data_IF_441447195906
#
_entry.id   IF_441447195906
#
_cell.length_a   1.000
_cell.length_b   1.000
_cell.length_c   1.000
_cell.angle_alpha   90.00
_cell.angle_beta   90.00
_cell.angle_gamma   90.00
#
_symmetry.space_group_name_H-M   'P 1'
#
loop_
_entity.id
_entity.type
_entity.pdbx_description
1 polymer ?
#
# COMPACT_ATOMS: atom_id res chain seq x y z
N UNK A 1 -2.47 -8.18 10.98
CA UNK A 1 -1.55 -8.90 11.07
C UNK A 1 -0.84 -9.90 12.00
N UNK A 2 -0.39 -8.80 12.67
CA UNK A 2 0.41 -9.04 14.04
C UNK A 2 -0.26 -9.72 15.19
N UNK A 3 -1.62 -9.29 15.70
CA UNK A 3 -2.42 -10.03 16.31
C UNK A 3 -2.62 -11.30 16.25
N UNK A 4 -2.96 -11.47 14.87
CA UNK A 4 -3.26 -12.65 14.68
C UNK A 4 -1.81 -13.77 15.08
N UNK A 5 -0.73 -12.84 14.39
CA UNK A 5 0.23 -13.80 14.65
C UNK A 5 0.80 -14.07 16.20
N UNK A 6 0.14 -13.14 16.71
CA UNK A 6 0.60 -13.18 18.40
C UNK A 6 -0.79 -14.32 18.87
N UNK A 7 -1.95 -14.20 18.35
CA UNK A 7 -3.15 -15.10 18.89
C UNK A 7 -2.30 -16.54 18.95
N UNK A 8 -1.28 -16.88 17.89
CA UNK A 8 -0.84 -18.34 17.76
C UNK A 8 0.44 -18.37 18.72
N UNK A 9 0.62 -17.64 19.20
CA UNK A 9 1.61 -17.82 20.14
C UNK A 9 3.00 -17.49 20.07
N UNK A 10 3.70 -16.36 18.58
CA UNK A 10 4.49 -16.03 18.35
C UNK A 10 3.97 -14.42 19.21
N UNK A 11 6.01 -14.59 18.84
CA UNK A 11 6.50 -12.84 19.82
C UNK A 11 6.52 -12.54 18.93
N UNK A 12 5.93 -10.82 18.57
CA UNK A 12 5.40 -10.50 17.48
C UNK A 12 6.20 -9.18 17.40
N UNK A 13 7.15 -8.65 16.45
CA UNK A 13 7.88 -6.99 16.65
C UNK A 13 7.36 -6.54 15.27
N UNK A 14 7.09 -5.29 15.67
CA UNK A 14 6.68 -4.26 14.40
C UNK A 14 7.73 -3.00 14.35
N UNK A 15 8.30 -2.65 12.69
CA UNK A 15 9.32 -1.87 12.91
C UNK A 15 8.89 -0.80 11.92
N UNK A 16 8.59 0.22 12.60
CA UNK A 16 8.77 1.62 11.78
C UNK A 16 9.31 2.58 11.49
N UNK A 17 9.91 2.88 10.01
CA UNK A 17 10.53 3.93 10.42
C UNK A 17 10.32 5.64 10.71
N UNK A 18 8.61 5.58 10.67
CA UNK A 18 8.32 6.57 11.07
C UNK A 18 8.14 6.87 12.51
N UNK A 19 7.66 7.61 13.08
CA UNK A 19 7.49 8.00 14.78
C UNK A 19 6.21 7.18 14.74
N UNK A 20 5.18 6.97 13.98
CA UNK A 20 4.38 6.03 14.09
C UNK A 20 3.50 5.00 13.64
N UNK A 21 2.89 4.07 14.07
CA UNK A 21 2.30 3.01 13.11
C UNK A 21 0.80 3.50 12.62
N UNK A 22 0.56 3.55 11.53
CA UNK A 22 -0.97 3.54 11.04
C UNK A 22 -0.78 5.36 10.07
N UNK A 23 0.41 5.31 9.71
CA UNK A 23 1.05 6.81 9.06
C UNK A 23 -0.24 7.91 8.49
N UNK A 24 -1.27 7.31 8.21
CA UNK A 24 -2.74 8.06 7.27
C UNK A 24 -3.34 8.95 8.26
N UNK A 25 -3.06 8.08 9.99
CA UNK A 25 -4.10 8.93 10.59
C UNK A 25 -3.70 9.81 11.44
N UNK A 26 -3.96 10.84 12.82
CA UNK A 26 -3.84 11.60 13.23
C UNK A 26 -3.04 10.68 14.69
N UNK A 27 -1.28 11.13 14.89
CA UNK A 27 -0.95 10.45 16.06
C UNK A 27 -1.98 10.43 17.19
N UNK A 28 -2.77 11.32 17.61
CA UNK A 28 -3.73 10.82 19.09
C UNK A 28 -4.50 9.40 18.85
N UNK A 29 -4.76 9.75 17.35
CA UNK A 29 -5.70 8.04 17.42
C UNK A 29 -4.81 6.85 17.08
N UNK A 30 -3.04 7.11 16.23
CA UNK A 30 -2.17 6.27 16.69
C UNK A 30 -1.46 5.99 18.22
N UNK A 31 -1.96 6.76 18.66
CA UNK A 31 -1.40 6.54 20.01
C UNK A 31 -2.17 5.31 20.71
N UNK A 32 -3.44 5.55 20.50
CA UNK A 32 -4.79 4.38 20.84
C UNK A 32 -3.98 3.06 20.43
N UNK A 33 -3.34 2.95 19.60
CA UNK A 33 -3.16 1.54 18.61
C UNK A 33 -1.88 1.43 18.88
N UNK A 34 -0.90 2.24 19.24
CA UNK A 34 0.57 2.12 20.27
C UNK A 34 0.31 0.72 21.53
N UNK A 35 -0.55 2.00 21.85
CA UNK A 35 -1.25 1.08 23.56
C UNK A 35 -1.57 0.01 23.38
N UNK A 36 -2.31 -0.32 22.61
CA UNK A 36 -3.34 -1.23 22.49
C UNK A 36 -2.41 -2.33 22.07
N UNK A 37 -1.09 -1.96 20.90
CA UNK A 37 -0.19 -3.18 20.73
C UNK A 37 0.94 -3.81 21.64
N UNK A 38 1.23 -2.60 22.78
CA UNK A 38 2.24 -2.74 23.70
C UNK A 38 1.24 -3.48 24.81
N UNK A 39 0.41 -3.59 25.52
CA UNK A 39 -0.68 -3.54 26.45
C UNK A 39 -0.72 -5.44 25.62
N UNK A 40 -0.85 -5.76 24.45
CA UNK A 40 -0.41 -7.10 23.82
C UNK A 40 0.74 -7.67 23.89
N UNK A 41 1.69 -7.19 24.35
CA UNK A 41 2.90 -8.07 24.08
C UNK A 41 3.93 -7.76 23.00
N UNK A 42 3.35 -7.11 22.30
CA UNK A 42 3.89 -6.81 20.74
C UNK A 42 5.06 -5.60 21.29
N UNK A 43 6.65 -5.85 20.50
CA UNK A 43 7.27 -5.11 20.51
C UNK A 43 7.16 -4.10 19.33
N UNK A 44 6.85 -2.29 19.65
CA UNK A 44 7.39 -1.41 19.14
C UNK A 44 8.97 -0.74 18.51
N UNK A 45 9.24 -0.92 17.24
CA UNK A 45 10.49 -0.26 17.09
C UNK A 45 9.90 1.06 16.54
N UNK A 46 9.38 2.31 16.57
CA UNK A 46 9.37 3.39 15.98
C UNK A 46 10.80 4.32 15.55
N UNK A 47 10.83 5.04 14.79
CA UNK A 47 11.64 5.77 14.05
C UNK A 47 12.77 4.72 13.71
N UNK A 48 12.41 3.34 13.73
CA UNK A 48 13.74 2.66 13.34
C UNK A 48 14.01 2.09 11.47
N UNK A 49 14.83 2.65 11.00
CA UNK A 49 14.94 1.75 9.40
C UNK A 49 15.56 1.05 9.55
N UNK A 50 15.12 -0.13 8.74
CA UNK A 50 16.24 -1.44 8.76
C UNK A 50 17.61 -1.22 7.25
N UNK A 51 17.77 -1.76 7.56
CA UNK A 51 19.45 -1.60 7.16
C UNK A 51 19.53 -2.46 6.31
N UNK A 52 19.88 -4.24 6.93
CA UNK A 52 20.04 -5.55 6.08
C UNK A 52 19.95 -6.48 7.26
N UNK A 53 19.51 -7.78 6.18
CA UNK A 53 19.10 -8.97 6.68
C UNK A 53 19.98 -9.88 6.88
N UNK A 54 20.32 -10.28 7.63
CA UNK A 54 21.67 -11.44 7.84
C UNK A 54 20.79 -13.02 7.93
N UNK A 55 20.77 -14.02 7.70
CA UNK A 55 20.50 -14.93 7.73
C UNK A 55 21.37 -16.13 8.00
N UNK A 56 21.04 -16.82 9.20
CA UNK A 56 21.88 -18.23 9.67
C UNK A 56 21.22 -18.96 9.28
N UNK A 57 22.00 -20.34 9.78
CA UNK A 57 20.97 -21.71 9.64
C UNK A 57 19.29 -21.75 10.27
N UNK A 58 19.41 -21.00 11.33
CA UNK A 58 18.30 -21.00 11.66
C UNK A 58 17.83 -19.64 12.45
N UNK A 59 18.47 -18.39 12.47
CA UNK A 59 17.64 -17.32 12.91
C UNK A 59 18.30 -16.13 11.37
N UNK A 60 17.03 -15.26 11.58
CA UNK A 60 17.32 -13.82 10.77
C UNK A 60 17.76 -12.54 11.85
N UNK A 61 18.59 -12.18 11.67
CA UNK A 61 19.47 -10.94 12.08
C UNK A 61 18.72 -9.74 11.13
N UNK A 62 18.20 -8.88 12.03
CA UNK A 62 17.64 -7.49 11.57
C UNK A 62 18.23 -6.44 12.07
N UNK A 63 19.09 -5.94 11.48
CA UNK A 63 20.34 -4.73 11.02
C UNK A 63 19.49 -3.38 11.06
N UNK A 64 19.02 -2.34 12.20
CA UNK A 64 18.83 -1.06 12.07
C UNK A 64 19.90 0.17 11.30
N UNK A 65 19.80 1.05 11.07
CA UNK A 65 20.45 2.19 10.89
C UNK A 65 21.09 2.59 11.76
N UNK A 66 20.51 2.61 13.03
CA UNK A 66 20.93 3.29 14.80
C UNK A 66 21.78 2.06 14.88
N UNK A 67 22.01 0.59 14.43
CA UNK A 67 23.25 -0.06 15.01
C UNK A 67 22.11 -0.51 16.01
N UNK A 68 21.11 -0.93 16.32
CA UNK A 68 20.54 -1.64 16.96
C UNK A 68 20.20 -2.90 16.30
N UNK A 69 20.45 -4.42 16.68
CA UNK A 69 19.98 -5.60 16.21
C UNK A 69 19.47 -6.51 16.52
N UNK A 70 18.17 -6.98 16.01
CA UNK A 70 17.53 -8.61 16.63
C UNK A 70 17.28 -9.38 15.97
N UNK A 71 17.02 -10.68 16.87
CA UNK A 71 17.07 -11.64 15.84
C UNK A 71 15.44 -12.36 15.72
N UNK A 72 15.31 -13.13 14.94
CA UNK A 72 13.97 -13.67 14.95
C UNK A 72 13.97 -14.72 13.76
N UNK A 73 12.63 -15.63 14.16
CA UNK A 73 12.32 -16.80 12.97
C UNK A 73 12.17 -16.32 11.64
N UNK A 74 11.48 -15.42 11.37
CA UNK A 74 10.96 -15.16 10.53
C UNK A 74 10.36 -13.26 10.59
N UNK A 75 11.02 -12.48 8.99
CA UNK A 75 10.33 -11.82 8.44
C UNK A 75 9.62 -11.38 7.52
N UNK A 76 9.12 -10.47 7.92
CA UNK A 76 6.59 -9.94 7.16
C UNK A 76 7.34 -8.93 6.48
N UNK A 77 8.07 -8.63 5.64
CA UNK A 77 7.90 -7.30 4.49
C UNK A 77 6.65 -6.77 4.50
N UNK A 78 6.09 -5.76 4.97
CA UNK A 78 5.01 -4.45 4.67
C UNK A 78 5.32 -3.25 4.40
N UNK A 79 6.24 -2.93 3.48
CA UNK A 79 6.88 -1.87 3.10
C UNK A 79 5.99 -0.60 2.35
N UNK A 80 4.76 -1.12 2.25
CA UNK A 80 3.74 -0.54 1.37
C UNK A 80 3.81 -1.36 0.10
N UNK A 81 3.18 -0.61 -1.53
CA UNK A 81 2.60 -0.73 -2.81
C UNK A 81 3.17 0.22 -3.30
N UNK A 82 3.60 -0.59 -4.76
CA UNK A 82 3.77 0.69 -6.07
C UNK A 82 2.73 0.36 -6.94
N UNK A 83 1.98 1.04 -7.61
CA UNK A 83 1.59 0.70 -9.17
C UNK A 83 2.49 0.26 -10.28
N UNK A 84 2.45 -1.03 -10.38
CA UNK A 84 3.38 -1.73 -11.30
C UNK A 84 2.38 -1.14 -12.89
N UNK A 85 3.53 -0.88 -13.49
CA UNK A 85 2.98 0.19 -14.68
C UNK A 85 4.29 0.07 -15.86
N UNK A 86 5.13 -0.97 -15.54
CA UNK A 86 6.04 -1.05 -16.66
C UNK A 86 5.40 -1.68 -18.15
N UNK A 87 4.09 -2.18 -18.13
CA UNK A 87 4.05 -2.72 -19.35
C UNK A 87 2.94 -1.28 -19.95
N UNK A 88 1.93 -1.05 -19.20
CA UNK A 88 1.73 0.28 -19.90
C UNK A 88 3.01 1.49 -20.45
N UNK A 89 3.84 1.65 -19.59
CA UNK A 89 4.92 2.45 -19.89
C UNK A 89 5.60 2.37 -21.16
N UNK A 90 5.87 0.75 -21.49
CA UNK A 90 5.98 0.06 -22.75
C UNK A 90 5.31 0.44 -23.91
N UNK A 91 3.90 0.08 -23.88
CA UNK A 91 2.62 0.56 -24.18
C UNK A 91 2.49 1.70 -24.98
N UNK A 92 3.38 2.82 -24.35
CA UNK A 92 3.08 4.10 -24.91
C UNK A 92 2.27 4.80 -24.31
N UNK A 93 1.35 4.42 -23.25
CA UNK A 93 -0.16 4.88 -22.37
C UNK A 93 0.93 5.63 -21.30
N UNK A 94 0.03 6.82 -21.60
CA UNK A 94 0.71 8.20 -20.57
C UNK A 94 0.57 8.05 -18.91
N UNK A 95 1.63 8.07 -18.42
CA UNK A 95 1.69 7.98 -16.80
C UNK A 95 1.23 9.26 -16.09
N UNK A 96 0.61 9.35 -15.04
CA UNK A 96 0.18 10.32 -13.97
C UNK A 96 1.46 10.74 -13.52
N UNK A 97 1.42 12.05 -12.43
CA UNK A 97 2.61 12.54 -11.69
C UNK A 97 3.30 11.54 -10.75
N UNK A 98 2.27 10.31 -9.87
CA UNK A 98 2.45 9.60 -8.88
C UNK A 98 3.33 8.37 -9.82
N UNK A 99 2.90 8.45 -10.95
CA UNK A 99 3.35 7.03 -12.13
C UNK A 99 2.08 6.19 -11.91
N UNK A 100 0.76 6.40 -11.61
CA UNK A 100 0.03 5.41 -12.00
C UNK A 100 -0.38 5.44 -13.46
N UNK A 101 -1.02 4.71 -14.17
CA UNK A 101 -1.38 5.04 -15.24
C UNK A 101 -3.05 6.01 -15.53
N UNK A 102 -2.77 7.12 -15.97
CA UNK A 102 -3.68 8.29 -16.02
C UNK A 102 -4.80 7.75 -16.89
N UNK A 103 -5.97 8.32 -16.34
CA UNK A 103 -7.16 7.43 -16.79
C UNK A 103 -8.20 8.51 -17.03
N UNK A 104 -9.27 8.60 -17.87
CA UNK A 104 -10.61 9.80 -18.03
C UNK A 104 -11.31 9.69 -16.89
N UNK A 105 -12.77 10.18 -16.82
CA UNK A 105 -14.19 9.84 -15.60
C UNK A 105 -14.32 8.37 -16.08
N UNK A 106 -13.79 8.28 -17.11
CA UNK A 106 -14.65 6.95 -17.85
C UNK A 106 -13.47 5.29 -17.45
N UNK A 107 -12.26 5.83 -17.01
CA UNK A 107 -11.71 4.49 -16.96
C UNK A 107 -10.42 4.72 -17.80
N UNK A 108 -10.97 5.43 -19.44
CA UNK A 108 -9.86 5.17 -20.59
C UNK A 108 -8.30 5.50 -20.43
N UNK A 109 -8.10 4.95 -20.89
CA UNK A 109 -6.25 5.54 -20.52
C UNK A 109 -6.11 6.65 -22.08
N UNK A 110 -5.04 6.95 -22.17
CA UNK A 110 -4.35 8.19 -23.54
C UNK A 110 -4.58 7.11 -25.00
N UNK A 111 -4.72 5.78 -24.78
CA UNK A 111 -5.09 4.90 -26.10
C UNK A 111 -6.80 4.69 -25.97
N UNK A 112 -7.97 4.87 -26.79
CA UNK A 112 -9.13 5.05 -26.88
C UNK A 112 -9.62 2.95 -26.73
N UNK A 113 -8.79 2.44 -27.13
CA UNK A 113 -9.26 1.15 -27.00
C UNK A 113 -8.72 0.39 -25.49
N UNK A 114 -7.87 1.20 -24.84
CA UNK A 114 -7.36 0.56 -23.54
C UNK A 114 -7.99 1.43 -22.29
N UNK A 115 -8.48 0.36 -21.13
CA UNK A 115 -9.23 0.77 -20.30
C UNK A 115 -8.35 0.61 -18.96
N UNK A 116 -7.83 1.05 -17.83
CA UNK A 116 -6.92 0.73 -16.72
C UNK A 116 -8.21 0.63 -15.40
N UNK A 117 -8.27 -0.01 -14.61
CA UNK A 117 -8.48 0.23 -13.16
C UNK A 117 -7.94 -0.07 -12.06
N UNK A 118 -7.71 0.09 -11.03
CA UNK A 118 -7.57 -0.63 -9.93
C UNK A 118 -6.14 -0.17 -9.28
N UNK A 119 -5.24 -0.40 -8.48
CA UNK A 119 -4.22 0.12 -7.78
C UNK A 119 -3.38 0.44 -9.26
N UNK A 120 -3.29 0.35 -9.78
CA UNK A 120 -2.53 0.54 -11.49
C UNK A 120 -3.29 2.22 -11.73
N UNK A 121 -3.95 2.65 -11.70
CA UNK A 121 -4.63 3.59 -12.04
C UNK A 121 -3.72 4.92 -10.82
N UNK A 122 -4.00 6.48 -11.91
CA UNK A 122 -3.87 7.48 -11.16
C UNK A 122 -5.36 8.77 -11.63
N UNK A 123 -6.09 8.75 -10.30
CA UNK A 123 -6.83 9.58 -10.70
C UNK A 123 -7.23 10.55 -9.97
N UNK A 124 -7.86 11.84 -10.17
CA UNK A 124 -8.15 12.85 -9.19
C UNK A 124 -8.81 12.23 -8.04
N UNK A 125 -8.10 12.65 -6.43
CA UNK A 125 -8.93 12.69 -5.66
C UNK A 125 -10.36 13.45 -5.36
N UNK A 126 -11.52 12.61 -5.01
CA UNK A 126 -12.78 13.16 -4.92
C UNK A 126 -13.17 14.68 -4.68
N UNK A 127 -12.29 14.91 -3.42
CA UNK A 127 -12.21 16.01 -2.48
C UNK A 127 -11.47 17.04 -2.55
N UNK A 128 -10.03 16.82 -3.37
CA UNK A 128 -9.34 17.79 -3.70
C UNK A 128 -8.28 17.95 -4.51
N UNK A 129 -9.18 17.05 -5.65
CA UNK A 129 -8.96 17.12 -7.34
C UNK A 129 -7.36 17.15 -7.45
N UNK A 130 -6.22 16.55 -6.34
CA UNK A 130 -5.22 16.25 -7.19
C UNK A 130 -4.94 14.36 -6.92
N UNK A 131 -3.56 14.58 -7.70
CA UNK A 131 -3.14 12.93 -8.27
C UNK A 131 -3.33 12.27 -7.16
N UNK A 132 -3.65 10.89 -6.90
CA UNK A 132 -4.11 10.25 -6.03
C UNK A 132 -3.93 8.66 -6.54
N UNK A 133 -3.17 7.49 -5.93
CA UNK A 133 -3.19 6.18 -6.14
C UNK A 133 -3.99 5.14 -4.86
N UNK A 134 -5.16 4.88 -5.08
CA UNK A 134 -6.07 4.04 -4.40
C UNK A 134 -5.81 2.54 -4.16
N UNK A 135 -4.88 2.34 -3.77
CA UNK A 135 -4.86 0.80 -3.29
C UNK A 135 -5.45 0.08 -1.93
N UNK A 136 -7.16 -0.27 -3.06
CA UNK A 136 -7.65 -0.49 -2.24
C UNK A 136 -8.89 -1.31 -2.93
N UNK A 137 -9.27 -2.40 -2.41
CA UNK A 137 -10.23 -3.28 -3.18
C UNK A 137 -11.40 -3.05 -3.42
N UNK A 138 -12.10 -2.81 -2.78
CA UNK A 138 -13.28 -2.09 -3.04
C UNK A 138 -13.51 -0.84 -4.10
N UNK A 139 -12.79 0.09 -3.94
CA UNK A 139 -12.70 1.02 -5.45
C UNK A 139 -12.16 0.20 -6.83
N UNK A 140 -11.55 -0.56 -6.85
CA UNK A 140 -10.91 -1.41 -7.84
C UNK A 140 -12.21 -2.41 -7.79
N UNK A 141 -12.68 -3.04 -7.33
CA UNK A 141 -14.36 -3.50 -7.86
C UNK A 141 -15.63 -2.99 -8.55
N UNK A 142 -15.23 -1.75 -7.98
CA UNK A 142 -16.53 -0.99 -8.01
C UNK A 142 -15.69 -0.05 -9.78
N UNK A 143 -14.42 0.06 -9.94
CA UNK A 143 -14.08 0.31 -11.10
C UNK A 143 -14.05 -0.90 -12.40
N UNK A 144 -13.63 -1.79 -11.87
CA UNK A 144 -14.03 -3.09 -12.67
C UNK A 144 -15.52 -3.09 -13.45
N UNK A 145 -16.43 -2.63 -12.95
CA UNK A 145 -17.76 -3.37 -12.89
C UNK A 145 -18.20 -1.55 -13.87
N UNK A 146 -17.60 -1.00 -13.86
CA UNK A 146 -17.89 0.64 -14.34
C UNK A 146 -17.25 0.08 -15.69
N UNK A 147 -15.85 0.13 -15.99
CA UNK A 147 -15.24 -0.44 -17.26
C UNK A 147 -16.22 -0.85 -18.21
N UNK A 148 -16.28 -2.30 -17.35
CA UNK A 148 -16.99 -3.92 -17.72
C UNK A 148 -18.42 -3.12 -18.72
N UNK A 149 -19.22 -2.53 -17.95
CA UNK A 149 -20.03 -2.00 -18.61
C UNK A 149 -19.80 -0.38 -19.82
N UNK A 150 -18.74 0.39 -19.45
CA UNK A 150 -18.22 0.84 -20.76
C UNK A 150 -17.57 0.90 -21.72
N UNK A 151 -16.91 -0.29 -21.83
CA UNK A 151 -16.65 -1.00 -22.88
C UNK A 151 -17.55 -2.00 -23.64
N UNK A 152 -18.73 -2.30 -22.95
CA UNK A 152 -20.10 -2.77 -24.04
C UNK A 152 -20.83 -2.15 -24.67
N UNK A 153 -21.32 -0.94 -23.46
CA UNK A 153 -22.19 -0.19 -23.97
C UNK A 153 -21.38 1.40 -24.44
N UNK A 154 -20.16 1.98 -24.32
CA UNK A 154 -19.76 3.21 -24.84
C UNK A 154 -20.05 4.34 -23.45
N UNK A 155 -19.19 4.71 -22.62
CA UNK A 155 -18.98 5.76 -22.02
C UNK A 155 -20.29 5.89 -21.04
N UNK A 156 -21.14 4.83 -20.73
CA UNK A 156 -22.73 5.17 -19.68
C UNK A 156 -22.53 5.47 -18.04
N UNK A 157 -21.17 5.29 -17.85
CA UNK A 157 -20.79 5.22 -16.27
C UNK A 157 -19.59 6.42 -15.97
N UNK A 158 -19.89 7.33 -15.46
CA UNK A 158 -18.92 7.99 -14.87
C UNK A 158 -18.23 7.66 -13.43
N UNK A 159 -16.68 7.04 -13.37
CA UNK A 159 -16.26 7.01 -11.88
C UNK A 159 -16.15 8.30 -11.40
N UNK A 160 -16.34 8.91 -10.10
CA UNK A 160 -16.23 9.89 -9.28
C UNK A 160 -15.69 9.86 -7.97
N UNK A 161 -14.79 8.32 -7.57
CA UNK A 161 -14.14 8.67 -7.06
C UNK A 161 -14.58 7.47 -5.56
#
# INVERSE_FOLDING_TARGET
MAENLQHTGAEVAVVEMAAQVMGPIDFSMAALVHEHLLQKGVKLYLEQAVESFEETASVVTVKFKSGITIETDLVILSIGVRAETSLASAAGLELGEMKGIRVNEYLQTSDESVYAVGDAIEFPHPLTGKPWLNFLAGPANRQARIVADNMVFGYKVKYEG
#
